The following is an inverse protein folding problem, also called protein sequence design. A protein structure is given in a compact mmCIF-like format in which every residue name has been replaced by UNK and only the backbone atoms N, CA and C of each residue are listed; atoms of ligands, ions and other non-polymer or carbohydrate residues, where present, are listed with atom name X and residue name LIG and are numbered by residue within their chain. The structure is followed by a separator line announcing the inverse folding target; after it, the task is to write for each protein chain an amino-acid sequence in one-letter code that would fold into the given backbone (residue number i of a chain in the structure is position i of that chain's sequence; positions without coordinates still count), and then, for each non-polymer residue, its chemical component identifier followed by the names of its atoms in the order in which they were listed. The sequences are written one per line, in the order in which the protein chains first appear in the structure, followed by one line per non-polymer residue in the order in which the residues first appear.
data_IF_354120590670
#
_entry.id   IF_354120590670
#
_cell.length_a   1.000
_cell.length_b   1.000
_cell.length_c   1.000
_cell.angle_alpha   90.00
_cell.angle_beta   90.00
_cell.angle_gamma   90.00
#
_symmetry.space_group_name_H-M   'P 1'
#
loop_
_entity.id
_entity.type
_entity.pdbx_description
1 polymer ?
#
# COMPACT_ATOMS: atom_id res chain seq x y z
N UNK A 1 14.31 -28.08 11.12
CA UNK A 1 12.50 -28.77 10.74
C UNK A 1 11.56 -27.76 10.70
N UNK A 2 11.53 -27.07 9.62
CA UNK A 2 9.62 -26.51 10.25
C UNK A 2 8.85 -27.34 10.43
N UNK A 3 8.32 -26.98 11.59
CA UNK A 3 7.25 -27.78 11.86
C UNK A 3 5.93 -28.03 11.06
N UNK A 4 5.39 -28.90 10.35
CA UNK A 4 4.44 -29.37 9.57
C UNK A 4 3.30 -28.26 9.94
N UNK A 5 2.94 -27.37 9.71
CA UNK A 5 2.25 -26.21 10.48
C UNK A 5 0.54 -26.56 9.29
N UNK A 6 0.41 -27.51 8.44
CA UNK A 6 -0.43 -28.12 7.66
C UNK A 6 -1.29 -28.56 8.87
N UNK A 7 -0.78 -28.97 9.84
CA UNK A 7 -1.48 -29.98 10.92
C UNK A 7 -2.13 -29.02 12.17
N UNK A 8 -2.06 -27.89 11.20
CA UNK A 8 -2.71 -26.75 12.36
C UNK A 8 -3.93 -26.21 11.96
N UNK A 9 -3.96 -26.46 10.75
CA UNK A 9 -4.64 -25.78 9.83
C UNK A 9 -6.25 -26.09 10.15
N UNK A 10 -7.02 -25.27 9.59
CA UNK A 10 -8.99 -25.31 9.86
C UNK A 10 -9.41 -24.50 8.75
N UNK A 11 -10.07 -25.58 7.69
CA UNK A 11 -10.75 -25.40 6.64
C UNK A 11 -12.19 -24.92 6.86
N UNK A 12 -12.07 -24.80 7.76
CA UNK A 12 -13.91 -25.11 8.06
C UNK A 12 -14.53 -23.49 7.09
N UNK A 13 -13.80 -22.39 6.84
CA UNK A 13 -14.62 -21.65 6.55
C UNK A 13 -13.97 -21.77 5.09
N UNK A 14 -14.90 -21.21 4.54
CA UNK A 14 -14.52 -21.53 2.74
C UNK A 14 -13.76 -20.62 1.91
N UNK A 15 -12.65 -20.98 1.13
CA UNK A 15 -11.84 -19.68 0.71
C UNK A 15 -11.10 -19.13 1.76
N UNK A 16 -10.66 -19.52 2.86
CA UNK A 16 -9.96 -19.08 3.98
C UNK A 16 -9.36 -20.17 4.85
N UNK A 17 -7.99 -20.05 4.51
CA UNK A 17 -6.93 -21.12 4.89
C UNK A 17 -6.51 -20.60 6.65
N UNK A 18 -7.32 -21.18 7.73
CA UNK A 18 -6.92 -20.80 9.10
C UNK A 18 -5.57 -21.28 9.58
N UNK A 19 -4.60 -20.99 10.73
CA UNK A 19 -3.58 -21.24 10.95
C UNK A 19 -4.08 -21.17 12.61
N UNK A 20 -4.45 -22.29 13.29
CA UNK A 20 -4.29 -21.79 14.49
C UNK A 20 -3.08 -21.63 15.10
N UNK A 21 -2.69 -20.60 15.83
CA UNK A 21 -1.60 -20.23 16.91
C UNK A 21 -0.78 -21.39 17.25
N UNK A 22 0.38 -21.81 17.47
CA UNK A 22 0.78 -23.36 18.15
C UNK A 22 2.70 -22.39 17.65
N UNK A 23 3.40 -23.45 18.79
CA UNK A 23 4.79 -22.86 18.94
C UNK A 23 4.57 -21.50 19.47
N UNK A 24 5.69 -20.60 18.78
CA UNK A 24 6.06 -19.17 19.30
C UNK A 24 5.03 -18.28 18.82
N UNK A 25 4.08 -18.79 17.88
CA UNK A 25 2.37 -17.94 16.94
C UNK A 25 1.80 -17.61 18.73
N UNK A 26 1.91 -16.05 19.19
CA UNK A 26 0.97 -15.71 20.00
C UNK A 26 -0.74 -15.50 19.44
N UNK A 27 -0.75 -15.39 18.03
CA UNK A 27 -2.10 -15.24 17.70
C UNK A 27 -2.58 -16.53 16.21
N UNK A 28 -3.60 -17.20 16.12
CA UNK A 28 -3.95 -17.61 15.27
C UNK A 28 -3.38 -16.60 13.78
N UNK A 29 -3.00 -17.13 12.41
CA UNK A 29 -2.94 -16.37 11.02
C UNK A 29 -4.18 -17.08 10.43
N UNK A 30 -4.42 -16.34 9.47
CA UNK A 30 -5.53 -16.66 8.04
C UNK A 30 -5.14 -16.00 6.58
N UNK A 31 -5.54 -17.11 5.76
CA UNK A 31 -5.46 -16.89 4.81
C UNK A 31 -5.99 -16.71 3.45
N UNK A 32 -6.39 -15.51 2.71
CA UNK A 32 -7.52 -15.82 1.87
C UNK A 32 -7.29 -16.67 0.65
N UNK A 33 -7.04 -17.81 0.39
CA UNK A 33 -6.97 -18.02 0.04
C UNK A 33 -7.45 -20.35 0.09
N UNK A 34 -7.08 -21.15 -0.65
CA UNK A 34 -7.50 -22.91 -0.82
C UNK A 34 -6.17 -23.38 -0.24
N UNK A 35 -5.39 -24.55 0.40
CA UNK A 35 -4.84 -25.71 0.27
C UNK A 35 -3.81 -25.87 -1.24
N UNK A 36 -4.61 -26.07 -1.85
CA UNK A 36 -4.21 -26.19 -3.53
C UNK A 36 -3.38 -25.24 -4.00
N UNK A 37 -3.76 -23.77 -3.74
CA UNK A 37 -3.26 -22.80 -4.66
C UNK A 37 -2.42 -22.20 -3.20
N UNK A 38 -1.85 -22.06 -2.31
CA UNK A 38 -0.96 -22.49 -1.07
C UNK A 38 0.25 -23.48 -1.89
N UNK A 39 -0.16 -24.61 -1.90
CA UNK A 39 0.56 -25.68 -2.58
C UNK A 39 1.29 -25.49 -3.95
N UNK A 40 0.53 -24.95 -4.74
CA UNK A 40 0.47 -25.17 -5.86
C UNK A 40 1.59 -23.12 -6.53
N UNK A 41 1.66 -22.46 -5.34
CA UNK A 41 2.39 -21.52 -4.94
C UNK A 41 3.57 -21.54 -5.46
N UNK A 42 4.51 -20.65 -5.88
CA UNK A 42 5.81 -20.95 -6.38
C UNK A 42 6.92 -20.87 -5.48
N UNK A 43 6.37 -19.51 -4.69
CA UNK A 43 6.89 -19.25 -3.19
C UNK A 43 6.53 -19.48 -2.30
N UNK A 44 6.37 -21.23 -1.44
CA UNK A 44 6.09 -21.58 -0.25
C UNK A 44 6.14 -20.68 0.75
N UNK A 45 7.14 -19.46 1.10
CA UNK A 45 7.30 -19.11 2.29
C UNK A 45 6.31 -18.21 2.64
N UNK A 46 5.61 -17.43 1.70
CA UNK A 46 4.80 -16.64 2.23
C UNK A 46 3.79 -16.89 3.44
N UNK A 47 3.37 -18.18 3.81
CA UNK A 47 2.14 -18.66 4.96
C UNK A 47 3.55 -18.62 5.82
N UNK A 48 4.83 -18.92 5.84
CA UNK A 48 5.69 -19.04 7.10
C UNK A 48 5.85 -17.63 7.62
N UNK A 49 6.00 -16.58 6.02
CA UNK A 49 6.38 -14.80 6.68
C UNK A 49 5.19 -14.44 7.34
N UNK A 50 3.63 -14.91 7.27
CA UNK A 50 2.67 -14.63 7.66
C UNK A 50 2.63 -14.98 9.52
N UNK A 51 3.04 -16.59 9.40
CA UNK A 51 3.10 -17.19 10.73
C UNK A 51 4.29 -16.61 11.62
N UNK A 52 5.38 -15.86 10.88
CA UNK A 52 6.63 -15.30 11.95
C UNK A 52 6.11 -13.89 12.67
N UNK A 53 5.27 -13.60 11.24
CA UNK A 53 4.86 -12.19 12.45
C UNK A 53 3.69 -12.12 13.04
N UNK A 54 3.01 -13.51 13.40
CA UNK A 54 2.64 -13.54 14.75
C UNK A 54 3.10 -14.01 15.76
N UNK A 55 4.77 -13.92 16.09
CA UNK A 55 5.78 -13.73 16.93
C UNK A 55 5.90 -12.27 17.78
N UNK A 56 5.32 -11.02 17.12
CA UNK A 56 5.57 -9.92 17.17
C UNK A 56 5.18 -9.22 18.78
N UNK A 57 5.79 -8.79 19.35
CA UNK A 57 5.23 -8.02 20.56
C UNK A 57 4.40 -7.50 20.62
N UNK A 58 3.28 -7.50 21.43
CA UNK A 58 2.05 -6.89 21.28
C UNK A 58 0.67 -6.80 19.88
N UNK A 59 0.85 -8.57 19.04
CA UNK A 59 0.48 -8.41 18.20
C UNK A 59 -1.11 -9.14 18.65
N UNK A 60 -1.92 -8.37 18.22
CA UNK A 60 -3.68 -9.11 18.38
C UNK A 60 -4.39 -9.57 17.36
N UNK A 61 -5.35 -10.26 18.08
CA UNK A 61 -6.32 -10.70 16.55
C UNK A 61 -6.20 -11.92 15.97
N UNK A 62 -5.84 -11.66 14.65
CA UNK A 62 -5.42 -12.67 13.75
C UNK A 62 -4.54 -11.97 12.70
N UNK A 63 -3.45 -12.63 11.82
CA UNK A 63 -2.54 -12.24 11.41
C UNK A 63 -3.28 -12.69 9.78
N UNK A 64 -3.32 -11.67 9.04
CA UNK A 64 -4.25 -12.50 7.42
C UNK A 64 -2.79 -11.73 6.51
N UNK A 65 -3.15 -12.82 5.59
CA UNK A 65 -2.82 -12.78 4.39
C UNK A 65 -4.17 -13.00 3.47
N UNK A 66 -4.08 -11.34 2.69
CA UNK A 66 -5.33 -11.29 1.75
C UNK A 66 -5.08 -11.98 0.23
N UNK A 67 -6.08 -12.14 -0.49
CA UNK A 67 -5.72 -12.73 -1.75
C UNK A 67 -4.61 -12.45 -2.68
N UNK A 68 -4.11 -11.53 -2.81
CA UNK A 68 -3.01 -11.06 -3.43
C UNK A 68 -1.58 -11.85 -2.23
N UNK A 69 -1.50 -12.58 -1.52
CA UNK A 69 -0.39 -12.48 -0.74
C UNK A 69 0.50 -13.00 -1.79
N UNK A 70 1.75 -13.01 -1.30
CA UNK A 70 3.21 -13.20 -1.93
C UNK A 70 4.47 -13.32 -1.15
N UNK A 71 5.20 -14.05 -1.49
CA UNK A 71 6.31 -13.49 -0.86
C UNK A 71 7.29 -12.10 -0.69
N UNK A 72 7.36 -11.46 0.43
CA UNK A 72 7.76 -10.10 0.37
C UNK A 72 8.80 -9.80 1.31
N UNK A 73 9.35 -8.75 2.74
CA UNK A 73 10.18 -8.43 3.03
C UNK A 73 9.71 -8.20 4.82
N UNK A 74 10.15 -9.70 5.44
CA UNK A 74 9.52 -9.49 6.96
C UNK A 74 7.85 -9.98 6.36
N UNK A 75 7.21 -9.55 6.21
CA UNK A 75 5.62 -10.21 5.90
C UNK A 75 5.37 -10.34 4.18
N UNK A 76 4.55 -11.33 4.01
CA UNK A 76 4.34 -11.31 2.68
C UNK A 76 3.64 -10.02 2.34
N UNK A 77 3.94 -9.64 1.25
CA UNK A 77 2.75 -8.41 0.40
C UNK A 77 1.57 -9.08 0.64
N UNK A 78 0.70 -8.09 0.67
CA UNK A 78 -0.74 -8.48 1.45
C UNK A 78 -0.83 -9.11 2.66
N UNK A 79 -0.11 -8.69 3.09
CA UNK A 79 0.30 -8.73 4.92
C UNK A 79 -0.84 -7.91 5.67
N UNK A 80 -1.46 -8.22 6.68
CA UNK A 80 -2.10 -7.23 7.23
C UNK A 80 -1.72 -7.87 9.35
N UNK A 81 -1.39 -6.74 9.86
CA UNK A 81 -1.16 -7.35 11.29
C UNK A 81 -1.94 -6.13 12.07
N UNK A 82 -2.20 -6.22 13.28
CA UNK A 82 -2.29 -5.68 14.29
C UNK A 82 -1.81 -5.96 15.57
N UNK A 83 -0.84 -4.45 15.95
CA UNK A 83 -0.37 -4.45 17.18
C UNK A 83 -1.03 -3.37 18.50
N UNK A 84 -1.06 -4.10 19.50
CA UNK A 84 -1.56 -3.16 20.89
C UNK A 84 -0.59 -1.96 21.43
N UNK A 85 -0.63 -0.68 21.04
CA UNK A 85 -0.22 0.03 21.59
C UNK A 85 0.49 0.13 22.90
N UNK A 86 -0.98 -0.20 23.70
CA UNK A 86 -0.62 -0.25 25.53
C UNK A 86 0.01 -1.90 25.68
N UNK A 87 0.29 -2.67 24.38
CA UNK A 87 1.39 -3.90 25.19
C UNK A 87 2.79 -3.23 25.82
N UNK A 88 2.78 -3.81 27.34
CA UNK A 88 3.81 -3.84 28.14
C UNK A 88 4.26 -2.06 28.28
N UNK A 89 5.70 -2.24 28.52
CA UNK A 89 6.14 -0.85 28.97
C UNK A 89 7.04 0.15 27.78
N UNK A 90 6.57 -0.62 26.29
CA UNK A 90 7.31 -0.41 25.33
C UNK A 90 6.35 -0.46 24.06
N UNK A 91 4.85 -0.29 24.75
CA UNK A 91 4.27 -1.00 22.98
C UNK A 91 4.54 -2.16 22.08
N UNK A 92 3.27 -2.72 21.71
CA UNK A 92 3.81 -3.14 20.60
C UNK A 92 4.57 -3.20 19.33
N UNK A 93 5.27 -3.88 18.98
CA UNK A 93 6.24 -3.90 17.90
C UNK A 93 5.95 -3.34 16.38
N UNK A 94 6.18 -2.15 16.30
CA UNK A 94 6.41 -1.82 14.27
C UNK A 94 7.35 -2.37 13.49
N UNK A 95 7.25 -2.62 12.88
CA UNK A 95 7.77 -3.64 11.32
C UNK A 95 7.93 -2.94 10.35
N UNK A 96 9.21 -2.10 9.72
CA UNK A 96 9.17 -1.30 9.08
C UNK A 96 8.70 -2.39 7.51
N UNK A 97 9.61 -3.34 7.56
CA UNK A 97 9.11 -4.29 6.46
C UNK A 97 7.56 -5.11 6.24
N UNK A 98 7.02 -4.73 7.05
CA UNK A 98 5.60 -4.73 7.34
C UNK A 98 4.83 -3.67 6.73
N UNK A 99 5.31 -2.73 6.50
CA UNK A 99 5.12 -1.51 6.20
C UNK A 99 5.53 -1.37 4.76
N UNK A 100 6.61 -1.69 4.40
CA UNK A 100 7.26 -1.96 2.82
C UNK A 100 7.81 -0.65 3.05
N UNK A 101 8.76 -1.02 1.49
CA UNK A 101 9.56 0.18 1.31
C UNK A 101 9.24 1.30 0.34
N UNK A 102 8.20 1.21 -0.24
CA UNK A 102 7.55 2.55 -0.76
C UNK A 102 6.21 2.89 0.07
N UNK A 103 6.87 3.83 1.15
CA UNK A 103 5.71 3.95 1.82
C UNK A 103 4.66 4.63 1.54
N UNK A 104 3.11 4.41 1.54
CA UNK A 104 2.25 5.11 1.13
C UNK A 104 2.61 4.41 -0.32
N UNK A 105 3.01 3.89 -1.34
CA UNK A 105 2.21 3.29 -2.41
C UNK A 105 0.87 3.31 -2.13
N UNK A 106 -0.30 3.57 -3.52
CA UNK A 106 -1.28 3.80 -3.49
C UNK A 106 -1.91 4.37 -4.73
N UNK A 107 -3.24 3.89 -4.85
CA UNK A 107 -3.80 4.39 -5.67
C UNK A 107 -4.87 5.56 -5.23
N UNK A 108 -5.44 6.80 -6.57
CA UNK A 108 -6.19 7.45 -6.49
C UNK A 108 -6.86 7.17 -8.38
N UNK A 109 -7.94 6.79 -7.79
CA UNK A 109 -9.22 7.17 -9.25
C UNK A 109 -9.63 8.75 -9.26
N UNK A 110 -9.93 8.80 -10.05
CA UNK A 110 -10.67 10.13 -10.42
C UNK A 110 -11.93 10.21 -11.78
N UNK A 111 -12.67 9.93 -11.02
CA UNK A 111 -14.00 9.32 -12.13
C UNK A 111 -14.00 11.04 -12.73
N UNK A 112 -14.42 10.92 -14.23
CA UNK A 112 -14.88 11.88 -15.20
C UNK A 112 -16.42 12.13 -15.33
N UNK A 113 -16.75 13.06 -15.81
CA UNK A 113 -18.15 13.51 -15.98
C UNK A 113 -18.04 13.44 -17.77
N UNK A 114 -17.89 12.15 -18.07
CA UNK A 114 -17.47 11.93 -19.83
C UNK A 114 -17.67 10.53 -19.89
N UNK A 115 -17.88 10.21 -21.13
CA UNK A 115 -17.99 9.12 -21.75
C UNK A 115 -16.44 8.42 -22.34
N UNK A 116 -16.10 7.59 -22.71
CA UNK A 116 -15.19 7.13 -23.33
C UNK A 116 -15.52 7.61 -25.29
N UNK A 117 -16.35 7.71 -25.48
CA UNK A 117 -16.94 8.16 -27.00
C UNK A 117 -16.97 9.49 -26.75
N UNK A 118 -16.91 10.43 -26.09
CA UNK A 118 -16.90 11.70 -25.84
C UNK A 118 -15.12 12.02 -26.26
N UNK A 119 -14.52 11.16 -26.17
CA UNK A 119 -12.94 11.67 -26.57
C UNK A 119 -12.85 11.47 -27.81
N UNK A 120 -12.69 12.29 -28.62
CA UNK A 120 -12.30 12.23 -30.23
C UNK A 120 -11.29 11.31 -30.42
N UNK A 121 -10.35 11.56 -30.14
CA UNK A 121 -8.77 10.30 -30.16
C UNK A 121 -8.30 10.09 -28.81
N UNK A 122 -8.44 9.29 -28.31
CA UNK A 122 -7.68 8.51 -27.24
C UNK A 122 -6.38 8.31 -27.24
N UNK A 123 -5.64 7.80 -28.42
CA UNK A 123 -4.40 7.47 -28.27
C UNK A 123 -3.60 9.09 -28.45
N UNK A 124 -4.09 10.21 -29.07
CA UNK A 124 -3.53 11.81 -28.76
C UNK A 124 -3.82 12.30 -27.17
N UNK A 125 -4.75 11.90 -26.85
CA UNK A 125 -4.72 11.97 -25.26
C UNK A 125 -3.86 11.30 -24.33
N UNK A 126 -3.47 9.87 -24.70
CA UNK A 126 -2.83 8.97 -24.07
C UNK A 126 -1.03 9.83 -23.96
N UNK A 127 -0.92 10.26 -25.25
CA UNK A 127 0.54 10.75 -25.24
C UNK A 127 0.47 11.76 -25.01
N UNK A 128 -0.51 12.99 -24.97
CA UNK A 128 -0.45 13.81 -24.25
C UNK A 128 0.15 13.84 -22.74
N UNK A 129 -0.97 12.93 -21.97
CA UNK A 129 -0.72 12.45 -20.78
C UNK A 129 0.82 12.43 -20.57
N UNK A 130 1.24 11.06 -21.66
CA UNK A 130 2.77 10.83 -20.87
C UNK A 130 3.74 11.45 -21.38
N UNK A 131 3.50 12.96 -22.59
CA UNK A 131 4.53 13.67 -22.31
C UNK A 131 4.31 15.18 -21.33
N UNK A 132 3.09 14.97 -20.58
CA UNK A 132 3.33 15.65 -19.05
C UNK A 132 3.55 15.01 -17.87
N UNK A 133 3.62 13.63 -17.84
CA UNK A 133 3.38 13.43 -16.34
C UNK A 133 4.61 12.42 -16.19
N UNK A 134 5.77 12.90 -15.48
CA UNK A 134 7.01 12.47 -15.73
C UNK A 134 7.29 10.77 -15.26
N UNK A 135 7.80 10.28 -15.93
CA UNK A 135 7.69 9.05 -15.18
C UNK A 135 9.27 8.78 -15.39
N UNK A 136 9.32 6.71 -14.83
CA UNK A 136 10.73 6.39 -14.62
C UNK A 136 11.78 6.58 -13.46
N UNK A 137 12.79 5.77 -13.33
CA UNK A 137 13.46 6.29 -12.00
C UNK A 137 14.46 7.35 -12.33
N UNK A 138 14.67 8.07 -13.13
CA UNK A 138 14.83 9.35 -12.93
C UNK A 138 14.95 10.56 -11.95
N UNK A 139 13.45 9.97 -11.94
CA UNK A 139 12.96 11.47 -11.26
C UNK A 139 12.82 13.12 -12.39
N UNK A 140 13.46 13.05 -13.49
CA UNK A 140 13.65 13.84 -13.96
C UNK A 140 12.54 14.43 -14.55
N UNK A 141 11.59 15.56 -14.44
CA UNK A 141 10.63 16.54 -15.22
C UNK A 141 9.81 16.91 -13.55
N UNK A 142 10.18 16.36 -12.74
CA UNK A 142 9.53 16.63 -11.35
C UNK A 142 9.80 17.99 -10.92
N UNK A 143 8.68 18.48 -10.16
CA UNK A 143 8.47 19.54 -9.51
C UNK A 143 10.07 20.30 -8.79
N UNK A 144 10.36 21.14 -9.07
CA UNK A 144 11.60 21.53 -8.87
C UNK A 144 11.65 22.22 -6.95
N UNK A 145 12.30 21.63 -5.88
CA UNK A 145 11.77 22.26 -4.54
C UNK A 145 13.23 22.11 -3.82
N UNK A 146 13.06 23.23 -2.96
CA UNK A 146 14.06 23.36 -1.97
C UNK A 146 13.44 22.50 -0.69
N UNK A 147 14.47 22.50 -0.16
CA UNK A 147 14.31 21.16 1.25
C UNK A 147 13.54 22.22 2.26
N UNK A 148 13.45 23.41 2.10
CA UNK A 148 12.03 23.95 3.13
C UNK A 148 10.93 23.78 2.32
N UNK A 149 10.43 24.06 1.53
CA UNK A 149 9.18 23.61 0.78
C UNK A 149 8.95 22.00 1.07
N UNK A 150 9.99 21.09 0.72
CA UNK A 150 9.65 19.65 1.11
C UNK A 150 9.16 19.23 2.60
N UNK A 151 9.90 20.34 3.34
CA UNK A 151 9.76 19.76 5.01
C UNK A 151 8.08 20.22 5.19
N UNK A 152 7.83 21.36 4.39
CA UNK A 152 6.17 21.60 4.48
C UNK A 152 5.34 20.39 3.92
N UNK A 153 5.48 20.54 2.89
CA UNK A 153 4.76 18.60 2.19
C UNK A 153 4.97 17.58 3.23
N UNK A 154 6.28 17.38 3.85
CA UNK A 154 6.24 16.25 4.80
C UNK A 154 5.44 16.56 5.83
N UNK A 155 5.52 17.32 6.62
CA UNK A 155 4.50 18.15 7.60
C UNK A 155 2.70 18.25 7.25
N UNK A 156 2.75 18.49 6.29
CA UNK A 156 0.78 18.75 6.11
C UNK A 156 0.18 18.08 4.96
N UNK A 157 1.24 17.08 4.30
CA UNK A 157 0.52 16.29 2.67
C UNK A 157 0.03 17.46 1.93
N UNK A 158 -0.95 17.09 2.03
CA UNK A 158 -2.05 17.58 0.77
C UNK A 158 -2.52 19.19 0.67
N UNK A 159 -2.41 19.53 2.16
CA UNK A 159 -2.61 21.06 2.70
C UNK A 159 -1.54 22.01 2.22
N UNK A 160 -0.31 21.74 1.82
CA UNK A 160 1.06 22.45 1.65
C UNK A 160 0.92 22.42 0.15
N UNK A 161 0.31 21.81 -0.88
CA UNK A 161 0.23 22.06 -2.60
C UNK A 161 0.35 23.68 -2.88
N UNK A 162 0.14 24.14 -2.10
CA UNK A 162 0.11 26.03 -2.65
C UNK A 162 1.22 26.16 -2.32
N UNK A 163 2.13 25.72 -1.11
CA UNK A 163 3.63 26.21 -1.09
C UNK A 163 4.54 25.61 -2.09
N UNK A 164 4.32 24.90 -2.88
CA UNK A 164 5.06 24.23 -4.09
C UNK A 164 4.13 24.79 -5.55
N UNK A 165 3.50 25.68 -5.45
CA UNK A 165 2.62 25.94 -6.61
C UNK A 165 1.58 25.02 -7.51
N UNK A 166 1.70 23.99 -6.78
CA UNK A 166 0.45 23.16 -7.00
C UNK A 166 -1.34 23.55 -6.59
N UNK A 167 -2.06 23.52 -7.48
CA UNK A 167 -3.28 23.93 -7.04
C UNK A 167 -4.17 22.30 -6.82
N UNK A 168 -4.95 22.47 -5.59
CA UNK A 168 -5.85 21.07 -5.13
C UNK A 168 -7.02 21.33 -5.54
N UNK A 169 -7.29 20.14 -6.07
CA UNK A 169 -8.40 19.87 -6.86
C UNK A 169 -9.51 18.08 -6.09
N UNK A 170 -9.01 18.34 -4.78
CA UNK A 170 -9.37 17.31 -4.45
C UNK A 170 -10.73 17.77 -3.35
N UNK A 171 -11.87 16.39 -3.00
CA UNK A 171 -13.03 17.45 -2.12
C UNK A 171 -12.15 16.91 -0.64
N UNK A 172 -12.96 17.42 0.02
CA UNK A 172 -12.95 16.32 1.57
C UNK A 172 -13.43 15.07 1.78
N UNK A 173 -12.60 14.13 2.14
CA UNK A 173 -13.37 12.85 2.45
C UNK A 173 -13.06 12.16 0.94
N UNK A 174 -12.37 12.11 -0.11
CA UNK A 174 -11.97 11.84 -1.01
C UNK A 174 -10.56 11.35 -1.28
N UNK A 175 -9.93 11.32 0.12
CA UNK A 175 -8.44 11.26 0.33
C UNK A 175 -8.51 11.00 1.52
N UNK A 176 -8.18 9.25 1.65
CA UNK A 176 -7.63 8.81 3.17
C UNK A 176 -6.70 10.08 3.77
N UNK A 177 -7.34 9.91 5.50
CA UNK A 177 -6.55 10.87 6.17
C UNK A 177 -6.93 11.93 5.85
N UNK A 178 -7.11 12.44 4.76
CA UNK A 178 -7.14 13.89 4.15
C UNK A 178 -5.75 14.09 3.16
N UNK A 179 -5.42 13.31 3.36
CA UNK A 179 -4.12 13.76 2.66
C UNK A 179 -2.90 13.91 3.26
N UNK A 180 -2.72 13.50 5.00
CA UNK A 180 -2.06 14.28 6.04
C UNK A 180 -2.30 13.31 7.07
N UNK A 181 -1.19 13.15 7.46
CA UNK A 181 -0.99 12.51 8.96
C UNK A 181 -0.70 13.71 9.80
N UNK A 182 -0.57 13.34 11.23
CA UNK A 182 -0.25 13.65 11.96
C UNK A 182 1.36 13.91 12.44
N UNK A 183 1.85 14.68 12.41
CA UNK A 183 4.03 14.62 12.53
C UNK A 183 4.26 15.21 13.63
N UNK A 184 4.42 15.20 14.51
CA UNK A 184 5.05 15.13 15.90
C UNK A 184 6.66 15.41 15.46
N UNK A 185 7.75 14.77 15.26
CA UNK A 185 8.93 14.71 14.93
C UNK A 185 9.12 14.55 13.31
N UNK A 186 9.46 15.38 12.53
CA UNK A 186 10.22 14.61 11.03
C UNK A 186 11.73 14.37 11.53
N UNK A 187 11.75 12.75 11.66
CA UNK A 187 13.25 12.39 11.64
C UNK A 187 13.62 11.43 10.19
N UNK A 188 13.42 12.43 8.74
CA UNK A 188 14.03 11.72 7.52
C UNK A 188 15.38 12.22 7.71
N UNK A 189 15.96 11.10 7.67
CA UNK A 189 17.59 11.19 6.67
C UNK A 189 18.00 12.34 5.57
N UNK A 190 18.95 13.05 5.63
CA UNK A 190 19.38 13.56 4.48
C UNK A 190 19.27 12.75 3.07
N UNK A 191 20.07 12.01 3.04
CA UNK A 191 19.78 10.84 1.80
C UNK A 191 18.27 10.91 1.03
N UNK A 192 17.36 9.94 2.32
CA UNK A 192 16.00 10.63 1.59
C UNK A 192 15.57 11.56 1.14
N UNK A 193 15.55 13.19 1.81
CA UNK A 193 14.99 13.89 1.40
C UNK A 193 16.13 14.36 0.16
N UNK A 194 16.91 14.52 0.05
CA UNK A 194 17.20 14.35 -1.58
C UNK A 194 17.02 13.61 -2.54
N UNK A 195 16.39 12.43 -1.95
CA UNK A 195 16.05 11.70 -3.34
C UNK A 195 14.57 11.88 -3.19
N UNK A 196 13.63 12.83 -2.60
CA UNK A 196 12.35 12.83 -2.35
C UNK A 196 12.33 14.15 -3.31
N UNK A 197 13.27 15.07 -3.12
CA UNK A 197 13.59 16.31 -3.85
C UNK A 197 13.62 16.18 -5.23
N UNK A 198 14.12 15.31 -5.88
CA UNK A 198 14.19 15.04 -7.44
C UNK A 198 13.42 14.02 -7.86
N UNK A 199 12.32 13.59 -7.10
CA UNK A 199 11.18 12.93 -7.08
C UNK A 199 9.50 13.57 -7.09
N UNK A 200 9.49 13.97 -6.75
CA UNK A 200 8.45 14.48 -6.28
C UNK A 200 7.37 15.10 -7.92
N UNK A 201 6.30 14.68 -7.88
CA UNK A 201 5.28 15.25 -9.05
C UNK A 201 6.09 14.10 -10.38
N UNK A 202 6.49 13.16 -10.15
CA UNK A 202 6.87 12.42 -11.00
C UNK A 202 5.95 10.63 -10.27
N UNK A 203 5.93 9.72 -11.63
CA UNK A 203 4.67 8.60 -11.11
C UNK A 203 6.07 7.24 -10.67
N UNK A 204 7.52 7.78 -11.03
CA UNK A 204 8.16 6.57 -10.55
C UNK A 204 8.05 5.45 -11.64
N UNK A 205 8.90 4.63 -11.21
CA UNK A 205 8.81 3.12 -11.82
C UNK A 205 8.54 1.54 -11.27
N UNK A 206 8.64 0.63 -11.72
CA UNK A 206 7.89 -0.62 -11.19
C UNK A 206 6.55 -1.06 -11.57
N UNK A 207 6.03 -0.66 -10.58
CA UNK A 207 4.19 -1.04 -10.67
C UNK A 207 3.10 0.34 -10.81
N UNK A 208 4.14 1.32 -11.41
CA UNK A 208 3.50 2.59 -10.67
C UNK A 208 3.38 3.41 -12.53
N UNK A 209 1.60 3.69 -12.59
CA UNK A 209 1.28 3.95 -13.42
C UNK A 209 0.34 4.53 -13.70
N UNK A 210 -0.51 5.59 -14.62
CA UNK A 210 -1.47 6.09 -14.92
C UNK A 210 -2.04 5.55 -16.23
N UNK A 211 -3.34 5.16 -15.82
CA UNK A 211 -4.15 4.91 -16.89
C UNK A 211 -5.54 5.41 -17.31
N UNK A 212 -6.10 5.37 -18.41
CA UNK A 212 -7.29 5.62 -18.84
C UNK A 212 -8.19 4.37 -18.93
N UNK A 213 -9.47 4.51 -17.60
CA UNK A 213 -10.01 3.30 -17.95
C UNK A 213 -11.91 3.61 -18.49
N UNK A 214 -12.41 2.56 -18.65
CA UNK A 214 -13.74 3.03 -18.58
C UNK A 214 -14.39 1.94 -17.78
N UNK A 215 -15.99 2.74 -17.07
CA UNK A 215 -16.27 1.08 -16.66
C UNK A 215 -17.20 0.25 -17.59
N UNK A 216 -16.51 -0.45 -17.17
CA UNK A 216 -17.66 -1.88 -18.42
C UNK A 216 -18.37 -2.58 -17.76
N UNK A 217 -18.61 -2.93 -16.25
CA UNK A 217 -19.71 -3.34 -15.91
C UNK A 217 -19.93 -2.63 -14.23
N UNK A 218 -21.08 -2.91 -13.93
CA UNK A 218 -22.17 -2.29 -12.73
C UNK A 218 -22.07 -3.56 -12.23
N UNK A 219 -21.52 -3.79 -11.21
CA UNK A 219 -22.03 -5.22 -10.23
C UNK A 219 -22.86 -4.73 -8.97
N UNK A 220 -23.25 -3.78 -8.61
CA UNK A 220 -23.08 -3.09 -7.40
C UNK A 220 -23.74 -1.57 -7.72
N UNK A 221 -25.27 -1.41 -7.86
CA UNK A 221 -25.69 -0.07 -8.62
C UNK A 221 -26.05 0.74 -7.86
N UNK A 222 -26.16 0.68 -6.39
CA UNK A 222 -26.29 1.46 -5.02
C UNK A 222 -24.94 2.07 -4.71
N UNK A 223 -23.76 1.38 -4.51
CA UNK A 223 -22.52 1.91 -4.24
C UNK A 223 -22.01 2.65 -5.55
N UNK A 224 -22.46 2.32 -6.58
CA UNK A 224 -21.58 2.69 -7.90
C UNK A 224 -22.55 4.74 -7.98
N UNK A 225 -24.02 4.30 -7.70
CA UNK A 225 -24.64 6.40 -7.40
C UNK A 225 -23.95 7.19 -6.62
#
# INVERSE_FOLDING_TARGET
MAADWTKHVDLSSPGVVRIKAHNRMKVDAAIISTMEEIENYQDGRGPIQLMNATELPGVVGTAWGMADWHYGYGLPIGGVVATDVEHGEQGGAISPGAVGFDINCGVRAVALNLEADDIPNLEKLARRLNGRIPAGGSGKGGIDLSESKLNLILRGGLSELESIDVEQHHAIGTVESNGAFEVDELSISHRAKQRGMKALGTLGSGNHFLELQRVSEIVDSETAQ
#
